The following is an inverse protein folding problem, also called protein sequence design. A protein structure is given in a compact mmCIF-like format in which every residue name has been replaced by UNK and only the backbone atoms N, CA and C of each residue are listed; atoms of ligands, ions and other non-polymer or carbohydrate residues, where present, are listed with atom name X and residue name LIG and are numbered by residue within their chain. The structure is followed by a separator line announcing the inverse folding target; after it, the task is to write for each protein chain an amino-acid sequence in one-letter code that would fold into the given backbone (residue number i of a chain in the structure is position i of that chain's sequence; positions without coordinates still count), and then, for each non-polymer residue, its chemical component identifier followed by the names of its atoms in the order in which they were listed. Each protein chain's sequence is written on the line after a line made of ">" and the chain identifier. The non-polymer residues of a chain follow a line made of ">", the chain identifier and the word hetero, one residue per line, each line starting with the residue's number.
data_IF_102355349517
#
_entry.id   IF_102355349517
#
_cell.length_a   1.000
_cell.length_b   1.000
_cell.length_c   1.000
_cell.angle_alpha   90.00
_cell.angle_beta   90.00
_cell.angle_gamma   90.00
#
_symmetry.space_group_name_H-M   'P 1'
#
loop_
_entity.id
_entity.type
_entity.pdbx_description
1 polymer ?
#
# COMPACT_ATOMS: atom_id res chain seq x y z
N UNK A 1 -38.29 -4.28 39.03
CA UNK A 1 -37.43 -6.08 39.73
C UNK A 1 -38.31 -6.07 40.81
N UNK A 2 -39.68 -6.47 41.17
CA UNK A 2 -40.59 -6.72 42.76
C UNK A 2 -40.45 -7.71 42.65
N UNK A 3 -39.98 -8.98 43.27
CA UNK A 3 -40.50 -10.51 43.87
C UNK A 3 -41.02 -10.93 44.42
N UNK A 4 -42.30 -11.15 43.49
CA UNK A 4 -43.26 -11.57 44.37
C UNK A 4 -43.16 -13.17 44.53
N UNK A 5 -43.06 -12.77 45.74
CA UNK A 5 -42.62 -14.21 46.70
C UNK A 5 -44.26 -14.98 47.08
N UNK A 6 -44.34 -16.05 46.17
CA UNK A 6 -45.74 -16.56 46.31
C UNK A 6 -45.64 -17.86 47.56
N UNK A 7 -46.93 -17.53 48.59
CA UNK A 7 -46.73 -18.36 49.85
C UNK A 7 -46.99 -19.55 49.58
N UNK A 8 -45.87 -20.16 50.36
CA UNK A 8 -45.02 -21.53 49.95
C UNK A 8 -46.16 -22.63 50.62
N UNK A 9 -47.48 -22.01 51.37
CA UNK A 9 -48.45 -22.89 51.98
C UNK A 9 -49.60 -22.95 51.88
N UNK A 10 -49.95 -23.25 50.06
CA UNK A 10 -50.99 -23.44 49.75
C UNK A 10 -51.37 -24.69 49.21
N UNK A 11 -52.31 -25.53 49.28
CA UNK A 11 -52.23 -27.06 48.59
C UNK A 11 -52.43 -26.91 47.33
N UNK A 12 -51.84 -28.09 46.55
CA UNK A 12 -51.54 -28.03 44.80
C UNK A 12 -52.88 -27.52 43.93
N UNK A 13 -54.06 -28.12 44.41
CA UNK A 13 -55.19 -27.41 43.22
C UNK A 13 -55.05 -25.80 43.62
N UNK A 14 -54.90 -25.08 44.73
CA UNK A 14 -54.97 -23.78 44.70
C UNK A 14 -54.11 -23.02 44.50
N UNK A 15 -52.67 -23.56 44.09
CA UNK A 15 -51.58 -23.31 43.49
C UNK A 15 -51.68 -22.79 41.88
N UNK A 16 -52.01 -24.32 41.41
CA UNK A 16 -52.61 -24.04 39.89
C UNK A 16 -53.56 -23.15 39.46
N UNK A 17 -54.63 -22.85 40.08
CA UNK A 17 -56.02 -21.64 40.24
C UNK A 17 -55.26 -20.38 40.55
N UNK A 18 -54.15 -19.67 41.04
CA UNK A 18 -53.87 -18.96 41.72
C UNK A 18 -52.18 -18.56 40.34
N UNK A 19 -52.09 -19.71 39.81
CA UNK A 19 -50.97 -19.08 38.90
C UNK A 19 -51.73 -18.98 37.39
N UNK A 20 -52.62 -19.74 37.19
CA UNK A 20 -53.51 -19.33 35.60
C UNK A 20 -54.46 -17.97 36.06
N UNK A 21 -54.67 -17.59 37.13
CA UNK A 21 -55.70 -16.31 37.28
C UNK A 21 -54.08 -15.19 37.21
N UNK A 22 -53.08 -15.40 37.96
CA UNK A 22 -51.58 -14.54 37.67
C UNK A 22 -51.58 -14.58 36.35
N UNK A 23 -51.37 -14.95 35.86
CA UNK A 23 -51.20 -15.18 33.75
C UNK A 23 -52.37 -14.71 32.90
N UNK A 24 -53.62 -15.09 33.47
CA UNK A 24 -54.95 -14.11 32.75
C UNK A 24 -54.78 -13.09 33.18
N UNK A 25 -54.22 -12.30 34.32
CA UNK A 25 -54.57 -11.06 34.57
C UNK A 25 -53.39 -10.54 34.22
N UNK A 26 -52.64 -11.05 34.05
CA UNK A 26 -51.20 -10.10 33.53
C UNK A 26 -51.20 -10.54 31.65
N UNK A 27 -51.86 -11.07 30.70
CA UNK A 27 -52.44 -11.15 29.46
C UNK A 27 -53.44 -10.21 29.44
N UNK A 28 -54.38 -9.95 30.38
CA UNK A 28 -55.48 -8.64 29.83
C UNK A 28 -54.94 -7.36 30.70
N UNK A 29 -53.41 -7.01 31.38
CA UNK A 29 -53.04 -6.08 31.51
C UNK A 29 -52.29 -5.56 30.46
N UNK A 30 -51.37 -6.44 29.48
CA UNK A 30 -50.77 -6.32 28.07
C UNK A 30 -51.59 -6.31 27.07
N UNK A 31 -52.61 -6.78 26.87
CA UNK A 31 -53.79 -6.84 25.07
C UNK A 31 -53.92 -5.29 24.86
N UNK A 32 -53.85 -4.02 25.72
CA UNK A 32 -55.01 -2.95 25.53
C UNK A 32 -53.55 -2.11 25.16
N UNK A 33 -52.08 -2.29 24.76
CA UNK A 33 -51.22 -1.19 24.44
C UNK A 33 -50.44 -2.08 23.56
N UNK A 34 -50.48 -2.63 22.35
CA UNK A 34 -49.65 -2.69 21.27
C UNK A 34 -49.46 -1.17 20.24
N UNK A 35 -49.11 -0.50 20.24
CA UNK A 35 -48.88 0.68 19.72
C UNK A 35 -47.64 0.37 18.39
N UNK A 36 -47.71 0.18 17.26
CA UNK A 36 -46.84 -0.64 16.35
C UNK A 36 -45.64 0.62 16.06
N UNK A 37 -45.58 1.63 16.61
CA UNK A 37 -45.18 2.97 16.25
C UNK A 37 -44.28 3.58 17.49
N UNK A 38 -44.17 2.10 18.52
CA UNK A 38 -43.22 2.91 20.16
C UNK A 38 -42.42 1.28 19.59
N UNK A 39 -41.31 1.11 18.61
CA UNK A 39 -40.95 -0.04 18.84
C UNK A 39 -40.03 0.32 20.45
N UNK A 40 -39.89 -0.99 20.52
CA UNK A 40 -38.47 -0.62 21.77
C UNK A 40 -37.28 -0.66 21.04
N UNK A 41 -36.63 0.41 21.45
CA UNK A 41 -35.64 1.46 21.18
C UNK A 41 -34.77 0.07 20.94
N UNK A 42 -34.10 0.30 19.67
CA UNK A 42 -33.37 -1.19 19.41
C UNK A 42 -32.27 -0.86 20.29
N UNK A 43 -31.68 -2.12 20.99
CA UNK A 43 -30.40 -2.35 21.12
C UNK A 43 -30.06 -2.52 19.94
N UNK A 44 -29.56 -1.67 19.39
CA UNK A 44 -28.62 -1.25 18.05
C UNK A 44 -27.68 -2.42 18.95
N UNK A 45 -26.87 -3.49 18.72
CA UNK A 45 -25.89 -3.94 18.74
C UNK A 45 -24.79 -2.56 17.92
N UNK A 46 -24.45 -1.44 18.59
CA UNK A 46 -23.11 -0.90 18.43
C UNK A 46 -22.07 -2.23 18.12
N UNK A 47 -22.06 -2.88 17.51
CA UNK A 47 -20.59 -3.94 17.26
C UNK A 47 -19.56 -2.63 17.07
N UNK A 48 -19.34 -2.03 17.96
CA UNK A 48 -18.18 -1.41 18.33
C UNK A 48 -17.33 -1.75 17.51
N UNK A 49 -16.89 -1.12 16.45
CA UNK A 49 -15.59 -1.41 15.03
C UNK A 49 -14.84 -1.65 16.35
N UNK A 50 -13.88 -3.06 16.62
CA UNK A 50 -12.70 -3.47 17.02
C UNK A 50 -11.65 -2.82 16.88
N UNK A 51 -11.57 -2.03 15.50
CA UNK A 51 -10.45 -1.34 15.03
C UNK A 51 -10.19 -0.36 15.18
N UNK A 52 -11.24 0.14 16.07
CA UNK A 52 -11.22 1.44 17.00
C UNK A 52 -10.37 1.62 17.98
N UNK A 53 -10.43 0.66 18.70
CA UNK A 53 -9.40 0.57 19.86
C UNK A 53 -8.17 0.69 19.74
N UNK A 54 -7.59 0.36 18.37
CA UNK A 54 -6.26 0.32 17.73
C UNK A 54 -6.01 1.57 17.42
N UNK A 55 -4.62 1.88 18.46
CA UNK A 55 -3.90 3.42 18.03
C UNK A 55 -2.60 2.96 17.79
N UNK A 56 -1.93 3.18 16.57
CA UNK A 56 -0.86 3.00 15.47
C UNK A 56 0.38 3.32 16.30
N UNK A 57 0.01 4.40 17.17
CA UNK A 57 0.95 5.74 17.61
C UNK A 57 1.39 5.22 19.02
N UNK A 58 0.69 4.35 19.77
CA UNK A 58 1.57 3.64 20.92
C UNK A 58 2.84 2.69 20.56
N UNK A 59 3.76 3.40 21.13
CA UNK A 59 5.22 2.25 21.21
C UNK A 59 5.99 3.63 20.44
N UNK A 60 5.74 4.68 19.43
CA UNK A 60 6.54 5.11 18.49
C UNK A 60 7.48 6.16 18.89
N UNK A 61 7.47 6.14 20.04
CA UNK A 61 8.32 7.46 21.72
C UNK A 61 9.09 6.16 22.76
N UNK A 62 10.21 7.31 22.85
CA UNK A 62 10.96 6.60 23.84
C UNK A 62 11.16 4.76 23.86
N UNK A 63 12.01 4.55 22.45
CA UNK A 63 12.52 3.22 22.16
C UNK A 63 11.71 1.91 22.30
N UNK A 64 10.53 2.07 22.06
CA UNK A 64 9.13 1.29 21.82
C UNK A 64 9.20 1.07 19.77
N UNK A 65 9.98 1.92 19.08
CA UNK A 65 10.54 1.87 17.77
C UNK A 65 9.01 0.68 16.95
N UNK A 66 8.19 1.22 17.51
CA UNK A 66 6.41 0.27 16.71
C UNK A 66 6.30 1.40 15.28
N UNK A 67 5.96 0.34 14.19
CA UNK A 67 5.36 0.79 12.89
C UNK A 67 4.16 1.34 13.31
N UNK A 68 4.02 2.77 13.25
CA UNK A 68 2.90 3.12 12.85
C UNK A 68 2.00 2.74 11.59
N UNK A 69 3.02 2.89 10.28
CA UNK A 69 1.92 2.84 9.18
C UNK A 69 1.68 1.83 8.80
N UNK A 70 0.92 1.78 7.25
CA UNK A 70 -0.32 0.83 6.68
C UNK A 70 -0.03 -0.27 6.48
N UNK A 71 -0.42 -1.16 7.12
CA UNK A 71 0.30 -3.07 6.68
C UNK A 71 -1.17 -3.63 7.05
N UNK A 72 -0.99 -4.82 6.45
CA UNK A 72 -2.61 -5.67 6.44
C UNK A 72 -1.62 -6.75 8.00
N UNK A 73 -1.96 -7.40 8.45
CA UNK A 73 -1.39 -8.63 9.75
C UNK A 73 -0.60 -9.10 8.66
N UNK A 74 0.65 -9.91 9.20
CA UNK A 74 1.92 -10.20 8.46
C UNK A 74 2.14 -10.23 7.36
N UNK A 75 1.37 -8.70 6.84
CA UNK A 75 1.79 -8.39 5.60
C UNK A 75 3.19 -7.74 5.14
N UNK A 76 3.85 -7.95 3.84
CA UNK A 76 5.51 -7.71 3.67
C UNK A 76 5.24 -5.98 3.40
N UNK A 77 4.20 -5.60 2.31
CA UNK A 77 3.92 -4.32 2.45
C UNK A 77 4.12 -3.49 3.14
N UNK A 78 4.44 -2.48 3.93
CA UNK A 78 4.56 -1.81 5.14
C UNK A 78 4.78 0.11 4.80
N UNK A 79 3.68 0.67 4.23
CA UNK A 79 3.25 1.81 3.59
C UNK A 79 3.96 2.75 4.49
N UNK A 80 4.85 3.43 4.95
CA UNK A 80 4.94 4.71 6.50
C UNK A 80 6.20 6.04 5.59
N UNK A 81 5.48 6.98 6.71
CA UNK A 81 6.65 8.09 6.30
C UNK A 81 8.11 7.43 7.70
N UNK A 82 9.32 7.69 6.65
CA UNK A 82 10.38 7.59 6.82
C UNK A 82 10.77 9.36 7.82
N UNK A 83 11.17 9.19 9.11
CA UNK A 83 11.81 10.28 10.01
C UNK A 83 13.44 10.35 10.25
N UNK A 84 13.70 11.63 10.20
CA UNK A 84 14.78 12.23 10.75
C UNK A 84 15.47 12.12 12.00
N UNK A 85 15.66 11.10 12.75
CA UNK A 85 15.83 11.11 14.29
C UNK A 85 16.54 9.18 14.36
N UNK A 86 17.92 9.94 13.86
CA UNK A 86 18.46 7.95 14.02
C UNK A 86 18.69 7.45 14.94
N UNK A 87 18.24 8.19 16.38
CA UNK A 87 18.60 7.10 17.32
C UNK A 87 17.09 6.46 17.45
N UNK A 88 16.00 6.82 17.19
CA UNK A 88 14.88 6.39 17.57
C UNK A 88 13.90 6.24 16.66
N UNK A 89 14.11 6.25 15.32
CA UNK A 89 13.51 6.12 13.86
C UNK A 89 13.70 4.47 13.73
N UNK A 90 13.89 3.14 14.42
CA UNK A 90 14.28 1.86 13.97
C UNK A 90 13.15 1.27 12.98
N UNK A 91 12.03 1.65 13.25
CA UNK A 91 10.88 1.25 12.43
C UNK A 91 10.58 2.31 11.35
N UNK A 92 11.37 3.51 10.60
CA UNK A 92 10.56 4.61 10.14
C UNK A 92 10.73 6.17 10.84
N UNK A 93 9.94 5.70 11.62
CA UNK A 93 9.09 6.60 12.08
C UNK A 93 9.38 7.47 13.36
N UNK A 94 8.96 8.09 14.60
CA UNK A 94 9.45 8.87 15.16
C UNK A 94 8.15 10.09 15.79
N UNK A 95 7.56 9.70 16.68
CA UNK A 95 6.49 11.13 17.24
C UNK A 95 6.61 11.99 17.80
N UNK A 96 8.11 12.79 17.69
CA UNK A 96 8.85 13.36 18.34
C UNK A 96 8.85 14.86 17.11
N UNK A 97 7.95 14.63 16.39
CA UNK A 97 8.35 16.05 15.67
C UNK A 97 9.07 16.08 14.76
N UNK A 98 10.49 14.70 14.34
CA UNK A 98 10.86 15.49 13.61
C UNK A 98 10.74 14.87 11.87
N UNK A 99 11.24 15.62 11.22
CA UNK A 99 11.37 16.00 9.95
C UNK A 99 11.30 14.93 9.50
N UNK A 100 10.53 14.65 7.96
CA UNK A 100 10.19 13.85 7.30
C UNK A 100 10.89 13.72 6.25
N UNK A 101 11.88 13.16 5.85
CA UNK A 101 12.89 12.54 4.74
C UNK A 101 12.27 11.92 3.55
N UNK A 102 11.61 10.86 3.85
CA UNK A 102 10.79 10.45 2.63
C UNK A 102 9.12 9.21 3.43
N UNK A 103 8.91 8.22 2.19
CA UNK A 103 7.45 7.41 2.55
C UNK A 103 7.79 6.62 1.40
N UNK A 104 8.38 5.55 2.68
CA UNK A 104 8.82 4.23 2.20
C UNK A 104 8.12 2.93 2.07
N UNK A 105 8.36 1.66 1.69
CA UNK A 105 7.52 0.86 1.28
C UNK A 105 7.21 -0.60 1.63
N UNK A 106 8.70 -0.39 3.10
CA UNK A 106 9.11 -1.75 3.28
C UNK A 106 9.59 -0.98 4.93
N UNK A 107 9.09 -1.57 6.06
CA UNK A 107 9.74 -1.38 7.35
C UNK A 107 9.63 -2.39 8.35
N UNK A 108 10.68 -2.60 9.54
CA UNK A 108 10.41 -3.45 10.74
C UNK A 108 9.56 -2.76 11.12
N UNK A 109 9.02 -3.69 12.77
CA UNK A 109 8.62 -3.17 14.01
C UNK A 109 9.27 -3.49 15.49
N UNK A 110 9.72 -2.70 16.30
CA UNK A 110 9.80 -3.39 17.47
C UNK A 110 11.64 -3.91 17.26
N UNK A 111 12.09 -3.57 16.21
CA UNK A 111 13.62 -3.70 16.03
C UNK A 111 14.34 -2.31 16.59
N UNK A 112 15.57 -2.61 17.46
CA UNK A 112 16.08 -1.80 18.00
C UNK A 112 17.52 -1.41 17.35
N UNK A 113 17.91 -0.57 17.35
CA UNK A 113 19.44 -0.17 16.48
C UNK A 113 18.79 0.82 15.60
N UNK A 114 19.63 0.90 13.71
CA UNK A 114 19.47 1.77 13.20
C UNK A 114 18.59 0.57 12.07
N UNK A 115 17.82 1.72 11.22
CA UNK A 115 16.26 1.73 10.38
C UNK A 115 17.41 0.45 9.89
N UNK A 116 16.86 -0.91 9.71
CA UNK A 116 17.31 -2.07 8.66
C UNK A 116 16.34 -2.06 7.18
N UNK A 117 15.28 -1.64 7.26
CA UNK A 117 14.36 -0.76 5.97
C UNK A 117 14.42 0.26 5.97
N UNK A 118 13.31 0.81 5.28
CA UNK A 118 12.69 2.35 4.68
C UNK A 118 13.58 2.26 3.33
N UNK A 119 13.75 1.28 2.65
CA UNK A 119 14.18 1.36 1.24
C UNK A 119 13.45 1.89 -0.15
N UNK A 120 13.67 2.59 -0.53
CA UNK A 120 13.33 3.14 -1.97
C UNK A 120 11.95 4.48 -1.74
N UNK A 121 12.64 5.48 -0.87
CA UNK A 121 11.28 5.91 -0.61
C UNK A 121 10.58 7.39 -1.46
N UNK A 122 9.57 7.05 -1.97
CA UNK A 122 9.40 8.30 -2.26
C UNK A 122 9.66 9.67 -1.39
N UNK A 123 9.36 10.59 -2.05
CA UNK A 123 9.05 12.33 -1.76
C UNK A 123 8.67 13.04 -2.75
N UNK A 124 7.20 13.72 -2.42
CA UNK A 124 6.59 14.72 -3.21
C UNK A 124 6.84 16.09 -3.07
N UNK A 125 7.71 16.55 -3.68
CA UNK A 125 7.84 18.34 -4.15
C UNK A 125 6.44 18.86 -4.91
N UNK A 126 6.20 19.69 -3.94
CA UNK A 126 4.83 20.72 -4.48
C UNK A 126 5.38 21.75 -5.97
N UNK A 127 6.89 21.91 -5.68
CA UNK A 127 7.51 22.51 -6.80
C UNK A 127 9.03 22.39 -6.58
N UNK A 128 9.91 23.26 -7.62
CA UNK A 128 11.05 23.09 -7.65
C UNK A 128 11.31 24.45 -7.78
N UNK A 129 12.38 25.12 -7.35
CA UNK A 129 13.35 26.22 -7.76
C UNK A 129 13.34 27.39 -8.99
N UNK A 130 12.58 28.09 -9.16
CA UNK A 130 12.36 28.72 -10.57
C UNK A 130 11.40 27.16 -11.43
N UNK A 131 10.81 26.64 -11.33
CA UNK A 131 10.53 25.91 -11.75
C UNK A 131 11.49 24.75 -12.81
N UNK A 132 12.29 24.58 -12.52
CA UNK A 132 13.33 24.06 -12.70
C UNK A 132 14.13 22.33 -12.07
N UNK A 133 13.48 21.65 -12.95
CA UNK A 133 13.62 20.24 -12.10
C UNK A 133 14.71 19.78 -11.86
N UNK A 134 16.10 20.33 -12.45
CA UNK A 134 17.54 20.26 -11.78
C UNK A 134 17.87 21.20 -10.44
N UNK A 135 16.99 22.23 -10.06
CA UNK A 135 17.18 22.35 -8.74
C UNK A 135 16.57 22.33 -7.75
N UNK A 136 15.91 21.14 -7.93
CA UNK A 136 15.26 20.11 -6.30
C UNK A 136 15.75 19.79 -5.58
N UNK A 137 15.72 19.98 -4.51
CA UNK A 137 16.12 19.53 -3.32
C UNK A 137 15.95 17.92 -3.51
N UNK A 138 17.06 17.42 -3.88
CA UNK A 138 17.01 15.77 -4.25
C UNK A 138 17.71 14.78 -2.60
N UNK A 139 19.06 15.28 -2.35
CA UNK A 139 19.25 14.74 -1.23
C UNK A 139 18.28 14.79 -0.28
N UNK A 140 18.82 13.42 0.83
CA UNK A 140 18.12 13.30 2.07
C UNK A 140 18.21 14.51 2.99
N UNK A 141 19.56 15.06 2.96
CA UNK A 141 19.48 16.40 4.03
C UNK A 141 18.81 17.22 3.43
N UNK A 142 18.83 17.98 2.20
CA UNK A 142 18.14 18.94 1.98
C UNK A 142 16.40 19.07 1.56
N UNK A 143 16.22 17.57 0.99
CA UNK A 143 14.47 17.30 1.08
C UNK A 143 14.09 17.52 2.01
N UNK A 144 14.31 16.85 3.62
CA UNK A 144 13.75 17.04 4.57
C UNK A 144 12.65 18.26 4.60
N UNK A 145 11.41 17.80 4.72
CA UNK A 145 10.40 18.24 5.49
C UNK A 145 9.84 18.33 6.78
N UNK A 146 9.29 19.55 7.41
CA UNK A 146 8.61 19.44 8.54
C UNK A 146 6.87 18.48 8.70
N UNK A 147 6.40 18.13 9.42
CA UNK A 147 5.45 17.61 9.53
C UNK A 147 4.18 19.20 10.11
N UNK A 148 3.05 18.92 9.65
CA UNK A 148 2.26 19.91 9.75
C UNK A 148 1.94 19.92 11.37
N UNK A 149 1.88 20.61 11.87
CA UNK A 149 1.28 20.13 13.62
C UNK A 149 -0.24 19.27 13.55
N UNK A 150 -0.52 18.52 14.60
CA UNK A 150 -1.49 17.94 14.92
C UNK A 150 -2.04 17.16 13.33
N UNK A 151 -1.22 16.82 12.47
CA UNK A 151 -1.82 16.23 11.13
C UNK A 151 -1.63 15.04 11.34
N UNK A 152 -0.90 14.43 11.70
CA UNK A 152 -1.10 12.42 11.94
C UNK A 152 -2.42 12.07 12.12
N UNK A 153 -2.60 11.03 10.61
CA UNK A 153 -3.75 10.26 11.39
C UNK A 153 -3.14 8.84 11.11
N UNK A 154 -3.54 8.04 12.19
CA UNK A 154 -2.96 7.08 11.97
C UNK A 154 -4.23 5.78 12.48
N UNK A 155 -4.80 4.64 11.52
CA UNK A 155 -5.26 3.97 11.78
C UNK A 155 -4.95 2.54 10.92
N UNK A 156 -6.10 1.45 11.57
CA UNK A 156 -5.36 0.23 10.74
C UNK A 156 -5.56 0.19 9.29
N UNK A 157 -4.45 -0.17 8.66
CA UNK A 157 -4.57 -0.35 7.00
C UNK A 157 -4.50 1.37 6.74
N UNK A 158 -4.21 2.45 7.33
CA UNK A 158 -4.05 3.94 6.30
C UNK A 158 -3.60 4.62 7.67
N UNK A 159 -2.34 5.22 6.95
CA UNK A 159 -1.25 6.71 7.51
C UNK A 159 -1.60 7.67 6.95
N UNK A 160 -1.69 8.82 7.54
CA UNK A 160 -1.86 9.89 6.27
C UNK A 160 -1.10 10.86 7.74
N UNK A 161 -0.52 11.83 7.09
CA UNK A 161 0.31 13.84 7.40
C UNK A 161 -0.21 14.68 6.45
N UNK A 162 0.42 15.74 7.26
CA UNK A 162 0.25 17.23 5.89
C UNK A 162 1.98 17.31 6.23
N UNK A 163 2.41 17.48 5.33
CA UNK A 163 3.78 18.34 4.85
C UNK A 163 3.13 19.62 5.23
N UNK A 164 4.62 20.84 5.78
CA UNK A 164 4.20 21.99 6.26
C UNK A 164 4.59 22.74 4.93
N UNK A 165 4.66 21.92 3.78
CA UNK A 165 4.63 22.57 2.50
C UNK A 165 3.45 22.55 1.81
N UNK A 166 2.70 22.05 2.31
CA UNK A 166 1.23 21.97 2.12
C UNK A 166 0.59 20.38 1.52
N UNK A 167 1.78 19.50 1.21
CA UNK A 167 1.26 18.83 0.89
C UNK A 167 0.84 17.36 1.71
N UNK A 168 -0.75 17.14 1.48
CA UNK A 168 -1.17 15.74 2.25
C UNK A 168 -0.40 14.42 1.49
N UNK A 169 0.13 13.49 2.34
CA UNK A 169 0.32 11.85 1.98
C UNK A 169 -0.45 11.26 2.81
N UNK A 170 -0.83 10.02 2.20
CA UNK A 170 -2.19 9.26 2.35
C UNK A 170 -1.21 7.48 1.88
N UNK A 171 -1.64 7.14 3.04
CA UNK A 171 -0.75 5.66 2.28
C UNK A 171 -1.89 4.58 3.10
N UNK A 172 -1.97 3.73 2.11
CA UNK A 172 -2.53 2.01 2.18
C UNK A 172 -1.78 0.82 2.16
N UNK A 173 -1.75 -0.39 1.82
CA UNK A 173 -1.02 -1.32 1.79
C UNK A 173 -1.94 -2.31 1.63
N UNK A 174 -1.52 -3.51 0.82
CA UNK A 174 -1.96 -4.93 0.82
C UNK A 174 -0.59 -5.63 1.20
N UNK A 175 -1.05 -7.15 0.95
CA UNK A 175 0.29 -7.83 1.52
C UNK A 175 1.36 -7.44 1.18
N UNK A 176 1.54 -7.37 -0.34
CA UNK A 176 2.55 -7.56 -1.06
C UNK A 176 3.29 -5.98 -2.20
N UNK A 177 1.97 -5.13 -2.12
CA UNK A 177 2.12 -3.94 -2.53
C UNK A 177 1.50 -2.77 -1.62
N UNK A 178 2.29 -1.54 -1.96
CA UNK A 178 1.61 -0.60 -1.05
C UNK A 178 0.85 0.47 -2.18
N UNK A 179 0.24 1.72 -1.36
CA UNK A 179 -0.04 2.68 -2.48
C UNK A 179 -0.30 4.42 -1.23
N UNK A 180 0.85 5.05 -2.05
CA UNK A 180 0.45 6.08 -1.63
C UNK A 180 -0.69 7.16 -2.95
N UNK A 181 -1.11 8.25 -1.45
CA UNK A 181 -1.55 9.47 -2.81
C UNK A 181 -1.48 10.85 -1.96
N UNK A 182 -0.88 11.75 -3.23
CA UNK A 182 -0.45 12.77 -2.97
C UNK A 182 -1.33 13.74 -3.09
N UNK A 183 -1.67 14.61 -2.54
CA UNK A 183 -2.59 15.71 -2.69
C UNK A 183 -1.35 17.05 -2.76
N UNK A 184 -1.68 18.04 -4.09
CA UNK A 184 -0.67 19.24 -3.64
C UNK A 184 -1.48 20.37 -3.39
N UNK A 185 -0.76 20.90 -3.04
CA UNK A 185 -1.80 22.53 -2.81
C UNK A 185 -1.53 23.20 -4.74
N UNK A 186 -3.21 23.98 -4.61
CA UNK A 186 -3.06 24.97 -5.80
C UNK A 186 -2.08 25.52 -6.56
N UNK A 187 -2.01 25.87 -7.96
CA UNK A 187 -0.94 25.96 -8.20
C UNK A 187 0.35 25.45 -8.18
N UNK A 188 0.55 24.01 -7.66
CA UNK A 188 1.85 23.40 -7.17
C UNK A 188 2.13 22.62 -8.79
N UNK A 189 3.28 22.49 -9.26
CA UNK A 189 3.81 21.73 -10.23
C UNK A 189 4.98 20.79 -9.54
N UNK A 190 4.06 19.54 -9.71
CA UNK A 190 4.29 18.47 -8.45
C UNK A 190 5.10 17.38 -9.22
N UNK A 191 6.28 17.02 -8.66
CA UNK A 191 7.57 16.31 -8.60
C UNK A 191 7.17 14.90 -7.68
N UNK A 192 7.51 14.02 -8.03
CA UNK A 192 7.90 12.93 -7.16
C UNK A 192 9.11 12.37 -7.53
N UNK A 193 9.75 12.43 -6.87
CA UNK A 193 11.04 11.62 -6.35
C UNK A 193 10.62 9.72 -6.11
N UNK A 194 11.55 9.41 -6.71
CA UNK A 194 11.81 7.66 -6.23
C UNK A 194 13.12 8.14 -5.80
N UNK A 195 13.82 7.69 -4.84
CA UNK A 195 14.88 7.92 -4.10
C UNK A 195 15.89 6.07 -4.13
N UNK A 196 16.51 6.00 -5.30
CA UNK A 196 17.08 4.57 -5.50
C UNK A 196 18.50 4.76 -4.72
N UNK A 197 18.88 5.91 -3.68
CA UNK A 197 20.08 6.17 -3.31
C UNK A 197 20.19 5.38 -1.67
N UNK A 198 18.94 5.76 -0.94
CA UNK A 198 18.47 5.66 0.43
C UNK A 198 18.82 4.06 0.90
N UNK A 199 19.64 3.55 0.10
CA UNK A 199 20.05 2.28 1.12
C UNK A 199 21.39 2.61 1.60
N UNK A 200 21.49 3.16 2.84
CA UNK A 200 22.56 4.44 3.56
C UNK A 200 24.15 3.32 3.66
N UNK A 201 24.45 1.55 3.14
CA UNK A 201 25.56 1.63 3.34
C UNK A 201 25.71 0.53 1.95
N UNK A 202 25.42 0.51 0.88
CA UNK A 202 25.44 -0.43 -0.44
C UNK A 202 26.21 -0.14 -1.48
N UNK A 203 26.57 1.12 -1.60
CA UNK A 203 27.29 1.73 -2.71
C UNK A 203 28.12 2.48 -2.28
N UNK A 204 29.22 1.84 -1.91
CA UNK A 204 30.92 2.31 -1.83
C UNK A 204 31.23 2.68 -3.40
N UNK A 205 30.89 2.26 -4.13
CA UNK A 205 30.97 2.67 -5.45
C UNK A 205 29.52 2.54 -6.83
N UNK A 206 29.09 3.86 -6.64
CA UNK A 206 28.02 3.97 -7.26
C UNK A 206 28.20 4.72 -8.89
N UNK A 207 28.26 4.06 -10.11
CA UNK A 207 28.83 5.17 -11.26
C UNK A 207 26.74 5.16 -11.58
N UNK A 208 26.37 6.02 -12.31
CA UNK A 208 25.16 5.90 -12.58
C UNK A 208 25.85 5.24 -14.10
N UNK A 209 25.92 4.17 -14.52
CA UNK A 209 25.48 3.92 -16.04
C UNK A 209 24.62 3.87 -16.57
N UNK A 210 24.41 4.29 -17.64
CA UNK A 210 22.97 4.42 -18.69
C UNK A 210 22.94 3.06 -19.51
N UNK A 211 22.43 2.11 -18.78
CA UNK A 211 21.89 0.90 -19.07
C UNK A 211 20.77 1.26 -19.83
N UNK A 212 20.12 -0.02 -20.34
CA UNK A 212 18.63 -0.12 -21.04
C UNK A 212 17.43 0.23 -20.05
N UNK A 213 17.70 1.17 -18.84
CA UNK A 213 16.75 1.42 -18.06
C UNK A 213 15.53 1.98 -18.10
N UNK A 214 15.88 2.95 -18.94
CA UNK A 214 14.76 4.24 -19.95
C UNK A 214 13.72 3.10 -20.42
N UNK A 215 13.99 1.45 -20.99
CA UNK A 215 13.29 0.81 -21.29
C UNK A 215 12.57 -0.20 -20.44
N UNK A 216 13.12 -0.34 -19.17
CA UNK A 216 12.56 -0.82 -17.99
C UNK A 216 11.57 0.12 -16.70
N UNK A 217 12.44 1.25 -17.03
CA UNK A 217 11.32 2.31 -16.59
C UNK A 217 10.18 2.95 -17.46
N UNK A 218 9.94 2.71 -18.70
CA UNK A 218 8.96 2.95 -19.98
C UNK A 218 8.11 1.30 -19.61
N UNK A 219 8.36 0.31 -19.48
CA UNK A 219 7.65 -0.57 -19.32
C UNK A 219 6.75 -0.55 -17.95
N UNK A 220 7.27 -0.35 -17.22
CA UNK A 220 6.44 0.23 -15.59
C UNK A 220 5.84 0.95 -15.76
N UNK A 221 6.08 2.25 -16.04
CA UNK A 221 4.66 3.57 -16.86
C UNK A 221 3.74 2.60 -17.43
N UNK A 222 4.21 1.70 -18.73
CA UNK A 222 2.91 1.24 -19.50
C UNK A 222 1.89 0.63 -18.60
N UNK A 223 2.80 -0.98 -17.45
CA UNK A 223 2.09 -1.54 -16.99
C UNK A 223 1.27 -0.38 -15.85
N UNK A 224 1.71 0.36 -15.08
CA UNK A 224 1.43 1.02 -14.20
C UNK A 224 -0.36 1.87 -14.60
N UNK A 225 -0.12 2.32 -16.14
CA UNK A 225 -1.40 2.74 -17.25
C UNK A 225 -2.53 1.43 -16.90
N UNK A 226 -1.82 0.72 -17.64
CA UNK A 226 -2.46 -0.53 -17.65
C UNK A 226 -3.29 -1.01 -16.48
N UNK A 227 -2.38 -1.03 -15.41
CA UNK A 227 -3.04 -1.53 -14.33
C UNK A 227 -4.29 -0.69 -13.71
N UNK A 228 -3.95 1.03 -13.77
CA UNK A 228 -4.86 1.73 -13.17
C UNK A 228 -6.59 2.11 -14.53
N UNK A 229 -6.35 1.58 -15.51
CA UNK A 229 -7.47 1.32 -16.43
C UNK A 229 -8.26 0.46 -15.50
N UNK A 230 -7.64 -0.92 -15.93
CA UNK A 230 -8.36 -2.26 -15.24
C UNK A 230 -8.94 -1.91 -13.61
N UNK A 231 -8.56 -0.93 -12.77
CA UNK A 231 -8.88 -0.83 -11.29
C UNK A 231 -9.76 -0.01 -11.66
N UNK A 232 -9.96 1.51 -12.44
CA UNK A 232 -11.18 2.22 -12.77
C UNK A 232 -12.13 1.36 -13.01
N UNK A 233 -12.34 0.45 -14.34
CA UNK A 233 -13.21 -0.20 -15.07
C UNK A 233 -14.04 -1.44 -14.19
N UNK A 234 -12.71 -1.88 -13.03
CA UNK A 234 -13.65 -3.03 -12.40
C UNK A 234 -15.05 -2.89 -11.15
N UNK A 235 -15.95 -3.15 -11.27
CA UNK A 235 -17.22 -3.16 -10.46
C UNK A 235 -16.98 -3.22 -9.35
N UNK A 236 -17.33 -2.54 -8.06
CA UNK A 236 -17.44 -2.44 -6.63
C UNK A 236 -17.12 -3.16 -6.04
N UNK A 237 -15.86 -3.84 -4.92
CA UNK A 237 -15.12 -5.22 -4.97
C UNK A 237 -16.55 -6.06 -4.00
N UNK A 238 -16.85 -6.87 -4.61
CA UNK A 238 -17.55 -8.08 -3.67
C UNK A 238 -16.16 -9.18 -3.27
N UNK A 239 -17.02 -9.62 -1.64
CA UNK A 239 -15.71 -10.09 -1.08
C UNK A 239 -14.98 -10.75 -1.78
N UNK A 240 -15.11 -11.45 -2.57
CA UNK A 240 -14.15 -12.66 -3.26
C UNK A 240 -13.69 -12.05 -4.18
N UNK A 241 -12.37 -11.27 -4.35
CA UNK A 241 -11.96 -10.49 -4.96
C UNK A 241 -10.75 -11.37 -6.03
N UNK A 242 -11.24 -11.30 -7.30
CA UNK A 242 -10.65 -12.20 -8.38
C UNK A 242 -9.35 -11.71 -8.44
N UNK A 243 -7.77 -11.46 -9.12
CA UNK A 243 -6.94 -11.08 -9.94
C UNK A 243 -7.27 -10.57 -11.09
N UNK A 244 -6.99 -9.08 -10.71
CA UNK A 244 -7.16 -8.06 -11.79
C UNK A 244 -5.88 -8.16 -12.79
N UNK A 245 -6.54 -9.15 -14.03
CA UNK A 245 -6.01 -9.04 -15.09
C UNK A 245 -5.59 -7.81 -15.91
N UNK A 246 -4.26 -7.60 -16.48
CA UNK A 246 -3.73 -6.55 -16.71
C UNK A 246 -3.65 -6.64 -18.72
N UNK A 247 -5.13 -6.98 -19.12
CA UNK A 247 -4.87 -7.33 -21.07
C UNK A 247 -4.16 -6.49 -21.40
N UNK A 248 -4.42 -5.36 -21.28
CA UNK A 248 -3.98 -3.66 -22.04
C UNK A 248 -2.93 -3.49 -21.54
N UNK A 249 -1.94 -4.41 -20.99
CA UNK A 249 -0.75 -4.03 -20.96
C UNK A 249 -0.02 -4.40 -21.90
N UNK A 250 -0.15 -5.49 -22.37
CA UNK A 250 0.65 -6.32 -23.37
C UNK A 250 0.58 -5.80 -24.70
N UNK A 251 -0.67 -5.08 -25.20
CA UNK A 251 -0.90 -4.06 -26.16
C UNK A 251 -0.09 -2.83 -26.08
N UNK A 252 -0.08 -2.38 -25.21
CA UNK A 252 0.50 -0.75 -24.84
C UNK A 252 1.97 -1.24 -25.10
N UNK A 253 2.55 -2.28 -24.60
CA UNK A 253 3.97 -2.97 -24.51
C UNK A 253 4.46 -2.56 -26.05
N UNK A 254 3.52 -3.74 -27.00
CA UNK A 254 3.55 -3.74 -28.27
C UNK A 254 3.47 -2.50 -29.47
N UNK A 255 2.68 -1.83 -28.61
CA UNK A 255 2.83 -0.54 -29.61
C UNK A 255 3.99 0.54 -28.91
N UNK A 256 4.31 0.23 -28.05
CA UNK A 256 5.87 1.16 -27.73
C UNK A 256 6.83 1.00 -28.42
N UNK A 257 7.74 1.90 -28.46
CA UNK A 257 9.29 1.93 -28.79
C UNK A 257 10.32 0.74 -28.25
N UNK A 258 9.59 0.39 -27.59
CA UNK A 258 10.47 -0.75 -26.19
C UNK A 258 10.50 -2.27 -27.04
N UNK A 259 9.38 -2.14 -27.75
CA UNK A 259 8.75 -3.42 -28.65
C UNK A 259 10.01 -3.33 -29.84
N UNK A 260 10.15 -2.07 -30.70
CA UNK A 260 10.95 -2.52 -31.85
C UNK A 260 11.90 -2.84 -31.32
N UNK A 261 12.53 -2.03 -30.23
CA UNK A 261 14.18 -2.32 -29.78
C UNK A 261 14.45 -3.69 -29.10
N UNK A 262 13.24 -4.26 -28.64
CA UNK A 262 13.45 -5.56 -28.19
C UNK A 262 13.26 -6.54 -29.48
N UNK A 263 12.41 -6.00 -30.18
CA UNK A 263 12.42 -6.85 -31.38
C UNK A 263 13.75 -6.65 -32.13
N UNK A 264 14.52 -5.98 -32.04
CA UNK A 264 16.30 -5.78 -33.24
C UNK A 264 17.21 -7.01 -32.16
N UNK A 265 16.82 -7.08 -31.22
CA UNK A 265 17.91 -7.88 -30.26
C UNK A 265 17.41 -8.93 -29.62
N UNK A 266 15.49 -9.28 -30.14
CA UNK A 266 15.97 -10.78 -29.75
C UNK A 266 15.94 -11.81 -30.00
N UNK A 267 17.06 -12.06 -30.78
CA UNK A 267 18.22 -13.21 -31.19
C UNK A 267 19.54 -13.43 -30.66
N UNK A 268 19.78 -12.40 -30.10
CA UNK A 268 21.14 -12.18 -29.76
C UNK A 268 21.42 -13.46 -28.92
N UNK A 269 20.91 -13.01 -27.52
CA UNK A 269 21.02 -14.11 -26.45
C UNK A 269 20.83 -15.64 -27.07
N UNK A 270 19.37 -16.04 -27.21
CA UNK A 270 19.06 -17.34 -28.13
C UNK A 270 20.33 -18.04 -29.14
N UNK A 271 21.11 -17.26 -29.72
CA UNK A 271 22.29 -17.30 -30.73
C UNK A 271 23.26 -17.94 -30.64
N UNK A 272 23.84 -17.83 -29.18
CA UNK A 272 24.38 -18.56 -28.48
C UNK A 272 24.21 -19.66 -27.98
N UNK A 273 22.74 -20.49 -27.36
CA UNK A 273 22.56 -21.82 -26.87
C UNK A 273 22.19 -22.66 -28.54
N UNK A 274 22.46 -22.11 -29.48
CA UNK A 274 22.27 -23.00 -30.66
C UNK A 274 23.78 -24.00 -30.83
N UNK A 275 23.90 -25.37 -31.31
CA UNK A 275 25.09 -26.07 -31.46
C UNK A 275 26.22 -25.62 -31.69
N UNK A 276 26.55 -23.98 -32.34
CA UNK A 276 27.61 -23.52 -32.68
C UNK A 276 28.05 -22.74 -31.85
N UNK A 277 27.42 -22.54 -30.31
CA UNK A 277 28.00 -22.33 -29.47
C UNK A 277 28.79 -20.95 -29.25
N UNK A 278 29.77 -20.41 -28.57
CA UNK A 278 30.14 -19.29 -28.37
C UNK A 278 30.09 -18.55 -30.06
N UNK A 279 31.46 -19.02 -31.11
CA UNK A 279 31.40 -18.45 -32.25
C UNK A 279 30.30 -18.58 -32.75
N UNK A 280 29.31 -19.70 -32.83
CA UNK A 280 28.02 -19.25 -34.23
C UNK A 280 27.36 -18.03 -33.32
N UNK A 281 27.10 -17.57 -32.17
CA UNK A 281 26.70 -16.76 -31.62
C UNK A 281 27.10 -15.26 -31.60
N UNK A 282 28.71 -15.13 -31.93
CA UNK A 282 29.33 -14.27 -32.02
C UNK A 282 29.23 -13.59 -33.63
N UNK A 283 29.10 -15.05 -34.50
CA UNK A 283 28.96 -14.65 -35.79
C UNK A 283 27.95 -14.20 -36.02
N UNK A 284 26.74 -14.78 -35.41
CA UNK A 284 25.32 -14.27 -35.70
C UNK A 284 25.07 -12.99 -35.32
N UNK A 285 25.48 -12.68 -33.81
CA UNK A 285 24.79 -11.01 -33.41
C UNK A 285 26.18 -10.10 -34.56
N UNK A 286 27.17 -10.30 -34.92
CA UNK A 286 27.79 -9.44 -36.00
C UNK A 286 27.14 -9.19 -37.04
N UNK A 287 26.52 -10.53 -37.88
CA UNK A 287 25.68 -10.27 -38.54
C UNK A 287 24.36 -9.36 -38.83
N UNK A 288 24.00 -10.01 -37.42
CA UNK A 288 23.07 -9.26 -37.10
C UNK A 288 22.64 -7.59 -36.91
N UNK A 289 23.66 -7.21 -36.43
CA UNK A 289 23.93 -5.92 -36.23
C UNK A 289 24.49 -5.16 -36.91
N UNK A 290 25.10 -5.89 -38.04
CA UNK A 290 25.63 -4.86 -38.96
C UNK A 290 24.74 -4.68 -40.20
N UNK A 291 24.39 -5.98 -40.56
CA UNK A 291 23.93 -6.27 -42.07
C UNK A 291 22.25 -6.27 -41.60
N UNK A 292 21.32 -7.00 -40.82
CA UNK A 292 20.35 -7.11 -40.84
C UNK A 292 19.57 -6.02 -39.91
N UNK A 293 20.53 -5.42 -39.07
CA UNK A 293 19.97 -4.95 -38.43
C UNK A 293 18.38 -5.07 -37.45
N UNK A 294 18.24 -6.04 -36.74
CA UNK A 294 17.13 -7.04 -36.37
C UNK A 294 16.08 -7.11 -37.28
N UNK A 295 16.03 -6.74 -38.71
CA UNK A 295 15.14 -7.28 -39.40
C UNK A 295 15.05 -8.14 -40.14
N UNK A 296 14.91 -9.57 -39.39
CA UNK A 296 15.18 -10.84 -40.16
C UNK A 296 13.38 -10.77 -39.73
N UNK A 297 13.31 -12.22 -40.48
CA UNK A 297 11.60 -12.36 -39.74
C UNK A 297 10.97 -13.69 -39.12
N UNK A 298 12.37 -14.38 -38.35
CA UNK A 298 12.22 -15.48 -37.37
C UNK A 298 12.65 -14.72 -36.05
N UNK A 299 12.20 -15.72 -35.17
CA UNK A 299 12.49 -15.82 -33.54
C UNK A 299 13.68 -17.37 -32.86
N UNK A 300 14.56 -16.89 -32.81
CA UNK A 300 15.33 -17.94 -32.06
C UNK A 300 14.51 -18.28 -31.15
N UNK A 301 14.31 -19.59 -30.42
CA UNK A 301 13.41 -20.34 -28.85
C UNK A 301 14.57 -20.20 -28.30
N UNK A 302 14.45 -19.48 -26.62
CA UNK A 302 15.19 -20.37 -25.88
C UNK A 302 14.95 -21.66 -25.65
N UNK A 303 15.71 -22.22 -24.99
CA UNK A 303 15.82 -23.56 -24.23
C UNK A 303 14.91 -24.19 -23.53
N UNK A 304 15.70 -24.03 -22.37
CA UNK A 304 14.78 -23.97 -20.71
C UNK A 304 14.33 -22.66 -21.13
N UNK A 305 12.53 -22.82 -19.81
CA UNK A 305 11.96 -21.98 -19.52
C UNK A 305 13.32 -21.44 -18.39
N UNK A 306 12.91 -19.75 -18.34
CA UNK A 306 13.46 -19.38 -17.17
C UNK A 306 12.58 -19.37 -16.45
N UNK A 307 12.62 -20.46 -15.53
CA UNK A 307 11.02 -19.71 -14.32
C UNK A 307 12.25 -20.19 -12.89
#
# INVERSE_FOLDING_TARGET
>A
MALLIAPTNLGRPVRLLAFVLIVAVLGLLTWGRYDPRIGLGGFTRVRADILGFVDPLIGTLNGGHVFPGATLPYGMAKAGPDTDNRGENAAGWVSDDSPITGFSHLHDSGTGGAPSLGNFPLFAHPWCPNDDPKRCKFTTLERKTLRAPSSVEARVGFFALNLTTGVRAEMTASAHATLFRFTFPEGAKPLILLDVEDIASSRSDGGIKIKGTHNAMKSGMLAAEAAWTALADAPPVEEDASAVFLYDYEDKLRASPIWSELKEVRNFRPSFHTPLGLYGGLAYCGLEAYLFKGRVPWTLKHGSPDH
#
